data_IF_737603830269
#
_entry.id   IF_737603830269
#
_cell.length_a   1.000
_cell.length_b   1.000
_cell.length_c   1.000
_cell.angle_alpha   90.00
_cell.angle_beta   90.00
_cell.angle_gamma   90.00
#
_symmetry.space_group_name_H-M   'P 1'
#
loop_
_entity.id
_entity.type
_entity.pdbx_description
1 polymer ?
#
# COMPACT_ATOMS: atom_id res chain seq x y z
N UNK A 1 8.76 -25.12 22.42
CA UNK A 1 8.22 -24.00 22.42
C UNK A 1 6.91 -24.37 21.81
N UNK A 2 5.72 -24.29 22.29
CA UNK A 2 4.20 -23.45 21.58
C UNK A 2 4.58 -22.34 21.02
N UNK A 3 4.15 -22.02 19.60
CA UNK A 3 4.23 -20.78 18.65
C UNK A 3 3.23 -19.87 19.50
N UNK A 4 3.29 -18.82 20.23
CA UNK A 4 2.95 -17.64 20.50
C UNK A 4 3.60 -16.53 19.68
N UNK A 5 2.74 -15.37 20.36
CA UNK A 5 3.28 -13.88 20.16
C UNK A 5 4.78 -13.46 20.48
N UNK A 6 5.07 -14.55 22.14
CA UNK A 6 6.85 -14.28 22.40
C UNK A 6 7.43 -15.20 21.81
N UNK A 7 7.35 -16.27 21.16
CA UNK A 7 8.17 -17.44 20.10
C UNK A 7 7.59 -17.58 18.79
N UNK A 8 6.97 -16.54 18.63
CA UNK A 8 7.29 -16.46 16.99
C UNK A 8 8.61 -15.45 16.69
N UNK A 9 9.24 -16.30 15.22
CA UNK A 9 10.00 -15.58 15.02
C UNK A 9 10.13 -14.72 13.96
N UNK A 10 8.76 -14.01 13.66
CA UNK A 10 8.69 -13.00 12.78
C UNK A 10 7.79 -11.76 13.47
N UNK A 11 8.83 -10.91 13.64
CA UNK A 11 7.81 -9.80 14.46
C UNK A 11 6.28 -9.47 14.37
N UNK A 12 6.05 -10.04 12.68
CA UNK A 12 4.52 -9.84 11.88
C UNK A 12 3.65 -10.33 12.61
N UNK A 13 3.96 -11.82 13.30
CA UNK A 13 3.36 -12.47 13.96
C UNK A 13 3.54 -12.33 15.53
N UNK A 14 4.66 -12.08 16.31
CA UNK A 14 4.91 -12.02 17.51
C UNK A 14 4.69 -10.41 17.87
N UNK A 15 5.50 -9.66 18.18
CA UNK A 15 5.52 -8.06 18.55
C UNK A 15 4.20 -6.99 18.25
N UNK A 16 4.11 -6.95 16.82
CA UNK A 16 2.95 -6.56 15.89
C UNK A 16 1.39 -7.11 15.60
N UNK A 17 1.81 -8.45 16.06
CA UNK A 17 0.32 -9.38 15.72
C UNK A 17 -0.79 -8.28 16.05
N UNK A 18 -1.27 -7.40 16.98
CA UNK A 18 -2.37 -7.15 17.49
C UNK A 18 -2.94 -5.38 15.99
N UNK A 19 -1.44 -5.56 15.27
CA UNK A 19 -1.91 -4.68 13.96
C UNK A 19 -1.82 -5.16 12.60
N UNK A 20 -1.51 -6.74 12.66
CA UNK A 20 -1.45 -7.33 11.28
C UNK A 20 -2.22 -8.84 11.50
N UNK A 21 -3.22 -8.79 13.02
CA UNK A 21 -4.08 -9.78 12.67
C UNK A 21 -5.09 -9.47 11.70
N UNK A 22 -5.88 -8.58 11.47
CA UNK A 22 -6.68 -8.74 10.50
C UNK A 22 -6.51 -8.88 9.17
N UNK A 23 -5.20 -9.07 8.73
CA UNK A 23 -4.50 -9.72 7.56
C UNK A 23 -4.46 -11.27 8.03
N UNK A 24 -4.72 -12.33 8.67
CA UNK A 24 -4.70 -13.16 8.92
C UNK A 24 -5.64 -14.06 8.13
N UNK A 25 -7.36 -13.32 8.14
CA UNK A 25 -8.09 -13.86 7.18
C UNK A 25 -7.83 -13.75 5.84
N UNK A 26 -6.32 -13.51 5.07
CA UNK A 26 -6.23 -13.43 3.69
C UNK A 26 -5.02 -14.31 3.58
N UNK A 27 -4.13 -13.55 3.96
CA UNK A 27 -2.72 -14.42 4.21
C UNK A 27 -2.28 -15.67 4.52
N UNK A 28 -2.83 -16.14 5.92
CA UNK A 28 -2.21 -17.21 6.77
C UNK A 28 -3.02 -18.38 5.71
N UNK A 29 -1.93 -19.85 6.24
CA UNK A 29 -1.94 -20.90 5.61
C UNK A 29 -3.85 -20.94 5.86
N UNK A 30 -4.40 -20.89 6.75
CA UNK A 30 -5.79 -21.25 7.34
C UNK A 30 -6.43 -20.42 5.94
N UNK A 31 -6.02 -18.86 5.28
CA UNK A 31 -6.93 -17.78 4.82
C UNK A 31 -6.36 -18.64 3.25
N UNK A 32 -5.33 -19.37 3.25
CA UNK A 32 -4.97 -19.86 1.55
C UNK A 32 -5.99 -20.95 1.36
N UNK A 33 -5.99 -22.09 2.95
CA UNK A 33 -6.89 -23.23 2.59
C UNK A 33 -8.77 -23.00 2.47
N UNK A 34 -8.99 -21.97 2.85
CA UNK A 34 -10.70 -21.38 2.81
C UNK A 34 -10.61 -21.10 1.73
N UNK A 35 -9.80 -20.19 0.80
CA UNK A 35 -9.56 -19.51 -0.26
C UNK A 35 -9.64 -20.55 -1.41
N UNK A 36 -8.77 -21.71 -1.37
CA UNK A 36 -9.05 -23.18 -2.13
C UNK A 36 -10.39 -23.51 -2.10
N UNK A 37 -10.64 -23.96 -0.92
CA UNK A 37 -11.86 -24.69 -1.12
C UNK A 37 -13.22 -23.91 -1.39
N UNK A 38 -13.33 -22.19 -1.53
CA UNK A 38 -14.14 -21.29 -2.07
C UNK A 38 -13.86 -21.51 -3.68
N UNK A 39 -12.98 -21.22 -3.98
CA UNK A 39 -12.52 -21.78 -5.76
C UNK A 39 -13.80 -23.26 -6.27
N UNK A 40 -13.05 -24.21 -5.51
CA UNK A 40 -13.36 -25.64 -5.86
C UNK A 40 -14.54 -25.83 -5.65
N UNK A 41 -15.30 -24.68 -4.46
CA UNK A 41 -16.69 -25.15 -4.12
C UNK A 41 -18.11 -24.35 -5.21
N UNK A 42 -16.98 -23.26 -6.02
CA UNK A 42 -17.59 -22.42 -6.86
C UNK A 42 -17.34 -22.45 -8.46
N UNK A 43 -16.62 -23.44 -8.32
CA UNK A 43 -16.35 -24.72 -9.88
C UNK A 43 -16.96 -25.76 -9.61
N UNK A 44 -17.29 -26.27 -8.72
CA UNK A 44 -18.44 -27.48 -9.00
C UNK A 44 -19.22 -26.72 -9.26
N UNK A 45 -20.06 -25.76 -8.63
CA UNK A 45 -21.53 -25.26 -8.34
C UNK A 45 -21.71 -25.18 -9.99
N UNK A 46 -20.89 -24.19 -10.73
CA UNK A 46 -20.63 -23.54 -11.71
C UNK A 46 -20.52 -24.78 -13.52
N UNK A 47 -19.91 -25.51 -12.86
CA UNK A 47 -20.07 -27.29 -13.51
C UNK A 47 -21.54 -27.67 -13.64
N UNK A 48 -21.96 -27.26 -12.26
CA UNK A 48 -23.18 -27.83 -12.09
C UNK A 48 -24.67 -27.58 -13.05
N UNK A 49 -24.13 -25.95 -13.12
CA UNK A 49 -25.17 -24.94 -14.14
C UNK A 49 -24.96 -24.99 -15.54
N UNK A 50 -23.94 -25.92 -15.76
CA UNK A 50 -23.74 -26.48 -17.15
C UNK A 50 -24.72 -28.13 -18.33
N UNK A 51 -25.25 -27.89 -18.84
CA UNK A 51 -25.98 -28.98 -19.32
C UNK A 51 -24.89 -30.09 -19.82
N UNK A 52 -24.46 -30.62 -18.59
CA UNK A 52 -23.61 -31.61 -18.60
C UNK A 52 -24.56 -33.14 -18.31
N UNK A 53 -24.65 -34.03 -19.40
CA UNK A 53 -25.82 -34.99 -18.96
C UNK A 53 -25.23 -35.57 -17.62
N UNK A 54 -24.13 -35.88 -17.32
CA UNK A 54 -23.46 -36.45 -15.55
C UNK A 54 -23.83 -35.96 -14.50
N UNK A 55 -24.60 -33.93 -14.66
CA UNK A 55 -24.40 -33.08 -13.61
C UNK A 55 -26.11 -32.86 -14.09
N UNK A 56 -26.96 -33.14 -14.22
CA UNK A 56 -27.90 -32.90 -14.97
C UNK A 56 -28.83 -33.22 -14.23
N UNK A 57 -28.84 -34.54 -13.26
CA UNK A 57 -29.55 -34.51 -11.72
C UNK A 57 -29.24 -34.35 -10.73
N UNK A 58 -28.29 -33.12 -10.45
CA UNK A 58 -27.57 -32.33 -9.43
C UNK A 58 -28.72 -31.46 -8.65
N UNK A 59 -29.10 -31.23 -7.33
CA UNK A 59 -30.58 -30.51 -6.80
C UNK A 59 -29.97 -29.55 -6.60
N UNK A 60 -30.17 -28.43 -7.44
CA UNK A 60 -29.58 -27.11 -7.28
C UNK A 60 -29.28 -26.48 -6.02
N UNK A 61 -31.12 -27.05 -5.23
CA UNK A 61 -31.12 -26.00 -3.71
C UNK A 61 -30.04 -26.68 -2.52
N UNK A 62 -29.22 -27.22 -3.09
CA UNK A 62 -28.02 -27.51 -2.56
C UNK A 62 -26.60 -26.32 -2.42
N UNK A 63 -26.70 -26.10 -3.80
CA UNK A 63 -25.50 -24.89 -3.88
C UNK A 63 -25.57 -23.86 -2.44
N UNK A 64 -26.31 -23.62 -1.53
CA UNK A 64 -26.06 -22.76 -0.84
C UNK A 64 -25.30 -23.05 0.48
N UNK A 65 -26.16 -24.28 0.70
CA UNK A 65 -25.40 -25.91 1.47
C UNK A 65 -23.52 -25.99 1.25
N UNK A 66 -23.66 -26.36 -0.14
CA UNK A 66 -21.94 -25.98 -0.75
C UNK A 66 -21.20 -24.93 -0.47
N UNK A 67 -21.74 -23.75 -0.35
CA UNK A 67 -21.10 -22.56 0.26
C UNK A 67 -21.17 -22.24 1.60
N UNK A 68 -21.58 -23.34 2.35
CA UNK A 68 -21.35 -23.05 3.59
C UNK A 68 -19.66 -23.70 4.15
N UNK A 69 -19.47 -24.63 3.23
CA UNK A 69 -18.30 -25.61 3.27
C UNK A 69 -17.32 -24.67 3.66
N UNK A 70 -16.99 -23.44 2.76
CA UNK A 70 -15.76 -22.27 2.65
C UNK A 70 -16.22 -21.24 3.52
N UNK A 71 -17.72 -20.87 3.76
CA UNK A 71 -18.45 -20.09 4.58
C UNK A 71 -18.57 -19.89 5.98
N UNK A 72 -18.36 -21.37 6.52
CA UNK A 72 -18.17 -22.20 8.35
C UNK A 72 -16.41 -22.60 8.37
N UNK A 73 -15.96 -22.36 7.60
CA UNK A 73 -14.45 -23.45 7.48
C UNK A 73 -14.20 -22.73 8.51
N UNK A 74 -13.78 -23.35 9.86
CA UNK A 74 -12.62 -22.42 10.88
C UNK A 74 -11.53 -23.53 10.84
N UNK A 75 -11.00 -23.43 11.84
CA UNK A 75 -9.57 -24.12 12.26
C UNK A 75 -9.53 -25.60 11.93
N UNK A 76 -10.64 -26.16 12.77
CA UNK A 76 -10.39 -27.68 13.03
C UNK A 76 -10.86 -27.79 11.35
N UNK A 77 -11.44 -27.68 10.50
CA UNK A 77 -11.25 -28.40 9.23
C UNK A 77 -10.14 -27.49 8.34
N UNK A 78 -9.33 -26.99 8.77
CA UNK A 78 -8.28 -26.11 7.97
C UNK A 78 -7.43 -27.36 8.45
N UNK A 79 -7.77 -27.36 9.48
CA UNK A 79 -6.46 -28.81 10.63
C UNK A 79 -6.83 -30.23 9.82
N UNK A 80 -8.00 -30.31 9.92
CA UNK A 80 -8.55 -31.57 9.00
C UNK A 80 -7.74 -31.21 7.15
N UNK A 81 -7.84 -30.38 6.91
CA UNK A 81 -7.23 -30.32 5.09
C UNK A 81 -5.53 -30.89 5.51
N UNK A 82 -4.88 -30.34 6.81
CA UNK A 82 -3.25 -30.20 7.15
C UNK A 82 -3.46 -31.98 6.93
N UNK A 83 -3.84 -32.61 7.72
CA UNK A 83 -3.93 -34.22 8.60
C UNK A 83 -4.21 -34.83 6.91
N UNK A 84 -4.84 -34.65 6.00
CA UNK A 84 -4.99 -35.02 5.01
C UNK A 84 -3.29 -34.87 4.03
N UNK A 85 -3.34 -33.71 3.91
CA UNK A 85 -2.07 -33.43 3.50
C UNK A 85 -0.59 -34.11 3.90
N UNK A 86 -0.33 -34.24 5.29
CA UNK A 86 0.62 -35.06 5.63
C UNK A 86 0.72 -36.34 5.11
N UNK A 87 -0.69 -36.92 4.52
CA UNK A 87 -0.51 -38.41 3.89
C UNK A 87 -0.37 -38.28 2.60
N UNK A 88 -0.61 -37.19 1.98
CA UNK A 88 -0.71 -37.57 0.66
C UNK A 88 0.65 -37.08 0.02
N UNK A 89 0.70 -35.83 0.51
CA UNK A 89 1.88 -34.66 0.60
C UNK A 89 1.61 -33.64 -0.49
N UNK A 90 0.63 -33.61 -0.23
CA UNK A 90 0.12 -32.74 -2.05
C UNK A 90 -1.07 -31.58 -1.14
N UNK A 91 -0.70 -30.32 -1.37
CA UNK A 91 -1.78 -29.13 -0.67
C UNK A 91 -3.18 -29.29 -1.43
N UNK A 92 -3.24 -28.79 -2.68
CA UNK A 92 -4.27 -29.38 -3.33
C UNK A 92 -5.50 -30.51 -3.47
N UNK A 93 -4.57 -31.49 -3.48
CA UNK A 93 -5.61 -33.02 -3.65
C UNK A 93 -6.10 -32.90 -1.86
N UNK A 94 -5.28 -32.46 -1.01
CA UNK A 94 -5.71 -32.25 0.27
C UNK A 94 -7.42 -31.89 0.30
N UNK A 95 -7.44 -31.01 -0.12
CA UNK A 95 -8.52 -29.78 -0.13
C UNK A 95 -9.70 -30.73 -0.80
N UNK A 96 -9.18 -31.21 -1.93
CA UNK A 96 -10.10 -31.96 -2.58
C UNK A 96 -10.42 -33.26 -2.19
N UNK A 97 -10.11 -33.79 -1.16
CA UNK A 97 -10.33 -34.54 -0.32
C UNK A 97 -11.10 -34.46 0.82
N UNK A 98 -10.63 -33.49 1.48
CA UNK A 98 -11.47 -32.63 2.43
C UNK A 98 -13.00 -32.44 2.00
N UNK A 99 -13.06 -31.81 0.63
CA UNK A 99 -14.57 -31.57 0.03
C UNK A 99 -15.52 -32.34 -0.30
N UNK A 100 -14.49 -33.73 -0.69
CA UNK A 100 -15.14 -35.15 -0.75
C UNK A 100 -15.88 -35.74 0.46
N UNK A 101 -15.14 -35.58 1.37
CA UNK A 101 -15.64 -35.89 3.01
C UNK A 101 -17.00 -35.37 3.47
N UNK A 102 -16.78 -33.60 3.39
CA UNK A 102 -18.00 -32.53 3.21
C UNK A 102 -19.16 -33.14 2.31
N UNK A 103 -18.94 -33.77 1.45
CA UNK A 103 -19.81 -34.29 0.57
C UNK A 103 -20.65 -35.51 0.91
N UNK A 104 -19.59 -36.54 1.62
CA UNK A 104 -20.76 -37.71 2.42
C UNK A 104 -21.34 -36.99 3.24
N UNK A 105 -20.86 -36.05 4.45
CA UNK A 105 -21.29 -35.80 5.38
C UNK A 105 -22.77 -34.96 5.01
N UNK A 106 -23.06 -34.47 3.65
CA UNK A 106 -24.45 -33.38 3.22
C UNK A 106 -25.11 -34.93 2.90
N UNK A 107 -24.81 -35.95 2.10
CA UNK A 107 -25.27 -37.25 1.63
C UNK A 107 -25.76 -37.20 0.08
N UNK A 108 -26.09 -37.75 -0.43
CA UNK A 108 -26.88 -38.06 -1.82
C UNK A 108 -26.23 -37.35 -2.88
N UNK A 109 -24.85 -37.25 -2.85
CA UNK A 109 -23.58 -36.64 -3.51
C UNK A 109 -22.79 -37.53 -3.96
N UNK A 110 -22.71 -38.83 -4.21
CA UNK A 110 -21.95 -39.92 -4.45
C UNK A 110 -21.67 -40.05 -5.83
N UNK A 111 -22.71 -39.59 -6.35
CA UNK A 111 -22.79 -40.44 -7.97
C UNK A 111 -21.89 -38.86 -8.38
N UNK A 112 -21.92 -37.64 -8.10
CA UNK A 112 -21.12 -36.05 -8.37
C UNK A 112 -19.86 -35.78 -8.02
N UNK A 113 -19.31 -36.39 -6.75
CA UNK A 113 -17.63 -36.22 -6.27
C UNK A 113 -17.02 -36.11 -7.34
N UNK A 114 -16.90 -37.16 -8.20
CA UNK A 114 -15.63 -37.10 -9.39
C UNK A 114 -15.91 -36.15 -10.03
N UNK A 115 -16.65 -34.88 -9.75
CA UNK A 115 -16.49 -33.52 -10.62
C UNK A 115 -16.18 -32.47 -9.87
N UNK A 116 -14.96 -33.04 -8.28
CA UNK A 116 -15.01 -31.92 -7.54
C UNK A 116 -13.39 -32.21 -8.20
N UNK A 117 -13.04 -31.07 -8.53
CA UNK A 117 -11.42 -30.37 -9.24
C UNK A 117 -11.24 -31.11 -10.68
N UNK A 118 -12.56 -31.48 -11.55
CA UNK A 118 -12.76 -31.92 -12.61
C UNK A 118 -11.80 -30.99 -13.87
N UNK A 119 -10.51 -31.76 -14.71
CA UNK A 119 -10.03 -31.23 -15.64
C UNK A 119 -8.92 -30.31 -14.79
N UNK A 120 -8.95 -30.06 -14.32
CA UNK A 120 -8.16 -29.20 -13.66
C UNK A 120 -7.10 -29.55 -13.05
N UNK A 121 -6.17 -28.36 -12.47
CA UNK A 121 -4.29 -28.62 -12.09
C UNK A 121 -4.56 -27.46 -10.79
N UNK A 122 -3.76 -27.91 -10.24
CA UNK A 122 -3.28 -27.27 -8.54
C UNK A 122 -3.41 -25.98 -8.93
N UNK A 123 -2.48 -25.59 -10.06
CA UNK A 123 -2.41 -23.67 -10.29
C UNK A 123 -3.78 -22.99 -10.87
N UNK A 124 -4.95 -24.17 -11.10
CA UNK A 124 -6.09 -23.43 -11.58
C UNK A 124 -6.72 -23.19 -10.34
N UNK A 125 -5.79 -23.68 -9.06
CA UNK A 125 -6.63 -23.02 -8.08
C UNK A 125 -5.88 -22.34 -6.92
N UNK A 126 -4.75 -22.17 -7.07
CA UNK A 126 -4.04 -21.33 -6.55
C UNK A 126 -3.42 -20.03 -6.94
N UNK A 127 -3.63 -20.11 -8.57
CA UNK A 127 -3.63 -18.90 -9.34
C UNK A 127 -4.75 -18.67 -9.42
N UNK A 128 -5.86 -18.60 -8.74
CA UNK A 128 -7.26 -18.23 -8.56
C UNK A 128 -7.29 -17.79 -7.18
N UNK A 129 -6.84 -18.44 -6.22
CA UNK A 129 -7.34 -18.22 -4.77
C UNK A 129 -6.59 -17.14 -4.30
N UNK A 130 -4.85 -16.97 -4.62
CA UNK A 130 -4.25 -16.03 -4.54
C UNK A 130 -4.10 -14.50 -5.25
N UNK A 131 -4.67 -14.37 -6.24
CA UNK A 131 -5.49 -12.92 -6.14
C UNK A 131 -6.73 -12.95 -6.06
N UNK A 132 -7.31 -13.34 -5.64
CA UNK A 132 -8.42 -13.88 -4.94
C UNK A 132 -8.46 -12.79 -3.98
N UNK A 133 -7.56 -13.54 -2.72
CA UNK A 133 -7.52 -13.21 -1.34
C UNK A 133 -6.58 -11.75 -1.71
N UNK A 134 -5.94 -11.63 -2.29
CA UNK A 134 -5.02 -9.99 -2.47
C UNK A 134 -5.91 -8.83 -2.97
N UNK A 135 -7.00 -9.40 -4.17
CA UNK A 135 -8.27 -8.39 -4.27
C UNK A 135 -8.80 -7.81 -3.05
N UNK A 136 -9.37 -9.06 -1.78
CA UNK A 136 -10.28 -8.79 -0.95
C UNK A 136 -9.16 -7.92 0.12
N UNK A 137 -7.77 -8.42 0.79
CA UNK A 137 -7.04 -7.88 1.16
C UNK A 137 -6.80 -6.48 1.12
N UNK A 138 -6.92 -5.99 -0.37
CA UNK A 138 -6.45 -5.08 -0.85
C UNK A 138 -8.08 -4.08 -0.54
N UNK A 139 -8.95 -4.67 -0.46
CA UNK A 139 -10.06 -3.80 -0.62
C UNK A 139 -10.91 -3.88 1.02
N UNK A 140 -10.39 -4.54 1.93
CA UNK A 140 -11.30 -4.73 3.26
C UNK A 140 -9.57 -4.23 4.18
N UNK A 141 -8.69 -4.13 4.25
CA UNK A 141 -7.77 -3.58 4.82
C UNK A 141 -7.09 -2.26 4.43
N UNK A 142 -6.13 -2.60 2.92
CA UNK A 142 -4.98 -1.91 3.14
C UNK A 142 -5.88 -0.36 2.26
N UNK A 143 -6.71 -0.43 1.61
CA UNK A 143 -7.08 0.93 1.00
C UNK A 143 -7.72 1.64 2.38
N UNK A 144 -8.07 1.03 3.28
CA UNK A 144 -9.66 1.58 4.13
C UNK A 144 -7.99 2.26 4.99
N UNK A 145 -7.46 1.47 5.18
CA UNK A 145 -5.81 2.25 6.08
C UNK A 145 -5.36 3.44 5.77
N UNK A 146 -5.07 3.21 4.42
CA UNK A 146 -3.88 4.27 3.62
C UNK A 146 -4.93 5.75 3.18
N UNK A 147 -6.37 5.47 2.75
CA UNK A 147 -7.56 6.65 2.91
C UNK A 147 -7.30 7.27 4.33
N UNK A 148 -7.44 6.69 5.49
CA UNK A 148 -6.99 6.84 6.79
C UNK A 148 -5.74 8.09 6.48
N UNK A 149 -5.13 7.61 6.14
CA UNK A 149 -3.52 8.45 6.36
C UNK A 149 -3.79 9.63 5.63
N UNK A 150 -4.22 9.50 4.87
CA UNK A 150 -4.14 10.39 3.23
C UNK A 150 -5.55 11.51 4.22
N UNK A 151 -6.44 10.98 4.26
CA UNK A 151 -7.41 11.55 5.45
C UNK A 151 -6.86 12.55 6.72
N UNK A 152 -6.01 12.05 7.23
CA UNK A 152 -5.64 12.77 8.45
C UNK A 152 -4.36 14.06 7.91
N UNK A 153 -3.82 13.20 6.71
CA UNK A 153 -2.56 14.44 6.04
C UNK A 153 -3.52 15.57 5.46
N UNK A 154 -4.12 15.89 5.12
CA UNK A 154 -5.32 16.93 4.36
C UNK A 154 -5.70 17.77 5.33
N UNK A 155 -6.69 16.77 6.95
CA UNK A 155 -7.12 17.91 7.77
C UNK A 155 -5.96 18.45 8.58
N UNK A 156 -4.42 17.87 8.49
CA UNK A 156 -3.63 18.44 8.78
C UNK A 156 -2.80 19.60 8.38
N UNK A 157 -3.05 19.47 6.71
CA UNK A 157 -2.93 20.58 5.53
C UNK A 157 -3.79 21.69 5.45
N UNK A 158 -5.12 21.17 6.22
CA UNK A 158 -6.11 22.70 6.25
C UNK A 158 -5.55 23.21 7.68
N UNK A 159 -5.90 22.34 8.65
CA UNK A 159 -5.24 22.81 10.08
C UNK A 159 -4.36 24.33 10.08
N UNK A 160 -3.25 23.75 8.87
CA UNK A 160 -1.87 24.81 9.24
C UNK A 160 -1.94 25.38 7.87
N UNK A 161 -3.09 25.79 6.96
CA UNK A 161 -2.67 25.99 5.85
C UNK A 161 -2.31 27.43 5.69
N UNK A 162 -2.53 27.78 6.45
CA UNK A 162 -2.09 29.74 6.28
C UNK A 162 -0.68 29.97 7.24
N UNK A 163 -0.02 28.70 7.76
CA UNK A 163 1.03 28.52 8.68
C UNK A 163 2.39 29.24 7.57
N UNK A 164 2.80 30.17 7.31
CA UNK A 164 4.28 30.67 6.96
C UNK A 164 5.28 30.05 7.17
N UNK A 165 5.97 29.38 6.56
CA UNK A 165 7.25 28.36 6.82
C UNK A 165 8.74 28.90 6.00
N UNK A 166 9.75 28.73 6.43
CA UNK A 166 10.65 28.79 6.11
C UNK A 166 11.24 27.71 4.82
N UNK A 167 11.01 28.03 3.56
CA UNK A 167 11.40 26.51 2.78
C UNK A 167 13.14 26.07 3.06
N UNK A 168 13.03 25.02 2.21
CA UNK A 168 14.98 24.16 2.61
C UNK A 168 15.09 23.83 0.87
N UNK A 169 16.34 24.36 0.55
CA UNK A 169 16.57 23.84 -0.76
C UNK A 169 18.40 23.26 -0.40
N UNK A 170 18.43 22.30 -0.75
CA UNK A 170 20.33 21.77 -0.50
C UNK A 170 20.10 21.75 1.53
N UNK A 171 19.14 21.64 1.96
CA UNK A 171 19.20 22.03 3.32
C UNK A 171 19.43 23.56 3.27
N UNK A 172 19.71 24.31 2.53
CA UNK A 172 19.66 26.43 2.90
C UNK A 172 18.08 26.93 2.52
N UNK A 173 18.39 27.87 3.55
CA UNK A 173 17.09 28.33 3.57
C UNK A 173 16.76 29.49 1.78
N UNK A 174 15.14 28.97 1.27
CA UNK A 174 15.29 29.28 0.40
C UNK A 174 13.66 30.28 0.59
N UNK A 175 13.14 30.52 -0.36
CA UNK A 175 11.81 31.05 -0.35
C UNK A 175 11.03 30.94 0.19
N UNK A 176 10.40 31.41 1.33
CA UNK A 176 8.99 30.95 1.84
C UNK A 176 7.80 30.18 1.26
N UNK A 177 7.59 29.12 2.07
CA UNK A 177 5.89 28.10 1.69
C UNK A 177 5.48 28.56 2.57
N UNK A 178 4.37 27.52 2.68
CA UNK A 178 2.99 27.15 4.00
C UNK A 178 3.05 25.73 3.81
N UNK A 179 2.99 25.37 5.32
CA UNK A 179 3.06 24.27 5.99
C UNK A 179 2.05 23.32 5.40
N UNK A 180 0.76 23.85 5.19
CA UNK A 180 -0.40 23.15 5.07
C UNK A 180 -0.30 22.82 3.26
N UNK A 181 0.68 23.78 2.20
CA UNK A 181 0.47 23.08 1.12
C UNK A 181 2.33 22.40 1.22
N UNK A 182 2.98 22.42 1.80
CA UNK A 182 3.52 20.92 1.77
C UNK A 182 3.34 19.93 2.46
N UNK A 183 2.49 19.64 3.38
CA UNK A 183 1.59 18.75 3.33
C UNK A 183 1.02 17.98 2.51
N UNK A 184 0.44 19.21 1.53
CA UNK A 184 -0.65 18.65 -0.14
C UNK A 184 0.35 17.84 -0.81
N UNK A 185 1.60 18.54 -1.03
CA UNK A 185 2.30 17.42 -1.58
C UNK A 185 2.28 16.34 -1.71
N UNK A 186 2.12 15.47 -0.19
CA UNK A 186 2.25 14.15 -0.08
C UNK A 186 0.82 13.56 -0.21
N UNK A 187 -0.52 14.45 0.05
CA UNK A 187 -1.24 14.13 0.28
C UNK A 187 -1.83 13.54 -2.01
N UNK A 188 -1.46 14.50 -2.35
CA UNK A 188 -1.46 14.65 -4.02
C UNK A 188 -0.54 13.83 -4.35
N UNK A 189 0.28 13.34 -3.87
CA UNK A 189 1.20 12.41 -4.19
C UNK A 189 0.41 11.04 -4.60
N UNK A 190 -0.14 10.71 -3.04
CA UNK A 190 -0.16 9.67 -2.44
C UNK A 190 -1.89 9.04 -2.53
N UNK A 191 -2.66 9.97 -3.74
CA UNK A 191 -4.06 9.92 -4.31
C UNK A 191 -3.68 9.36 -5.70
N UNK A 192 -2.46 10.17 -6.24
CA UNK A 192 -2.34 9.40 -7.45
C UNK A 192 -1.56 8.44 -7.53
N UNK A 193 -1.09 7.88 -6.69
CA UNK A 193 -0.65 6.40 -6.74
C UNK A 193 -2.12 5.51 -6.59
N UNK A 194 -2.95 5.90 -5.55
CA UNK A 194 -3.65 4.83 -4.89
C UNK A 194 -4.52 4.50 -6.40
N UNK A 195 -4.86 5.78 -7.11
CA UNK A 195 -5.80 5.58 -8.53
C UNK A 195 -4.91 5.04 -9.51
N UNK A 196 -3.31 4.85 -9.19
CA UNK A 196 -2.87 3.88 -10.43
C UNK A 196 -2.74 2.56 -9.73
N UNK A 197 -2.72 2.29 -8.22
CA UNK A 197 -2.61 0.75 -7.73
C UNK A 197 -5.10 0.39 -7.91
N UNK A 198 -5.07 1.23 -8.12
CA UNK A 198 -6.70 1.02 -7.96
C UNK A 198 -7.46 0.46 -9.88
N UNK A 199 -5.80 0.80 -10.61
CA UNK A 199 -6.05 0.82 -12.56
C UNK A 199 -5.48 -0.86 -12.41
N UNK A 200 -4.34 -0.98 -11.52
CA UNK A 200 -4.33 -2.49 -11.94
C UNK A 200 -4.73 -3.55 -12.08
N UNK A 201 -4.76 -4.37 -12.78
CA UNK A 201 -5.84 -5.65 -13.01
C UNK A 201 -5.02 -6.77 -12.14
N UNK A 202 -6.29 -7.21 -11.69
CA UNK A 202 -6.79 -8.43 -10.70
C UNK A 202 -7.00 -9.71 -11.97
N UNK A 203 -5.81 -10.09 -12.06
CA UNK A 203 -5.98 -11.05 -12.88
C UNK A 203 -5.64 -12.79 -12.78
N UNK A 204 -6.08 -13.67 -13.11
CA UNK A 204 -6.05 -15.07 -12.87
C UNK A 204 -5.85 -16.37 -13.73
N UNK A 205 -4.92 -17.10 -13.83
CA UNK A 205 -4.78 -18.12 -14.60
C UNK A 205 -5.88 -19.35 -14.25
N UNK A 206 -6.46 -20.12 -15.13
CA UNK A 206 -7.80 -20.83 -15.35
C UNK A 206 -7.95 -21.33 -16.81
N UNK A 207 -7.33 -22.68 -16.80
CA UNK A 207 -7.33 -23.61 -18.17
C UNK A 207 -6.83 -24.53 -18.05
N UNK A 208 -6.68 -25.45 -17.00
CA UNK A 208 -5.89 -26.45 -17.03
C UNK A 208 -4.46 -26.76 -16.94
N UNK A 209 -3.75 -28.09 -17.14
CA UNK A 209 -2.44 -28.02 -16.78
C UNK A 209 -1.65 -27.53 -17.98
N UNK A 210 -2.01 -26.73 -19.19
CA UNK A 210 -1.16 -26.06 -19.71
C UNK A 210 -1.71 -24.86 -20.47
N UNK A 211 -3.07 -24.62 -19.64
CA UNK A 211 -3.67 -23.58 -20.37
C UNK A 211 -4.46 -23.76 -21.48
N UNK A 212 -4.81 -25.16 -21.81
CA UNK A 212 -5.50 -25.37 -22.80
C UNK A 212 -6.68 -25.84 -22.83
N UNK A 213 -7.37 -25.68 -21.24
CA UNK A 213 -8.45 -26.54 -21.13
C UNK A 213 -8.75 -28.47 -21.73
N UNK A 214 -7.10 -29.33 -21.99
CA UNK A 214 -6.42 -30.14 -22.50
C UNK A 214 -7.86 -31.33 -22.04
N UNK A 215 -8.02 -31.19 -20.83
CA UNK A 215 -8.77 -32.47 -20.01
C UNK A 215 -10.66 -32.06 -20.07
N UNK A 216 -10.87 -30.95 -20.17
CA UNK A 216 -12.22 -30.55 -20.48
C UNK A 216 -12.31 -30.55 -21.86
N UNK A 217 -11.79 -30.31 -22.80
CA UNK A 217 -12.24 -30.25 -23.83
C UNK A 217 -11.79 -32.12 -24.58
N UNK A 218 -10.99 -32.66 -23.84
CA UNK A 218 -11.11 -34.21 -24.21
C UNK A 218 -12.61 -35.01 -24.02
N UNK A 219 -12.79 -34.57 -22.46
CA UNK A 219 -14.64 -34.92 -22.05
C UNK A 219 -15.41 -34.62 -22.84
N UNK A 220 -15.57 -33.56 -23.03
CA UNK A 220 -16.75 -32.50 -23.54
C UNK A 220 -16.10 -31.55 -24.71
N UNK A 221 -16.13 -32.24 -26.05
CA UNK A 221 -15.25 -31.21 -27.14
C UNK A 221 -16.45 -30.23 -27.69
N UNK A 222 -17.33 -30.22 -27.54
CA UNK A 222 -18.65 -29.77 -28.14
C UNK A 222 -18.64 -28.62 -27.61
N UNK A 223 -18.45 -28.06 -26.11
CA UNK A 223 -18.51 -27.18 -25.56
C UNK A 223 -17.13 -26.21 -25.17
N UNK A 224 -17.29 -25.00 -24.98
CA UNK A 224 -16.65 -24.03 -25.49
C UNK A 224 -16.17 -23.33 -23.91
N UNK A 225 -15.28 -24.15 -23.78
CA UNK A 225 -14.51 -24.41 -22.26
C UNK A 225 -13.82 -22.75 -21.85
N UNK A 226 -13.38 -21.72 -22.99
CA UNK A 226 -12.77 -20.96 -23.34
C UNK A 226 -13.67 -19.81 -22.71
N UNK A 227 -15.10 -19.69 -23.11
CA UNK A 227 -15.91 -19.54 -22.29
C UNK A 227 -16.41 -19.56 -21.33
N UNK A 228 -16.55 -20.68 -20.87
CA UNK A 228 -16.70 -21.25 -19.82
C UNK A 228 -15.90 -20.36 -18.69
N UNK A 229 -14.48 -20.69 -18.40
CA UNK A 229 -13.44 -19.90 -17.61
C UNK A 229 -13.76 -18.73 -17.65
N UNK A 230 -13.71 -17.87 -19.05
CA UNK A 230 -14.22 -16.46 -18.57
C UNK A 230 -14.99 -16.24 -17.97
N UNK A 231 -16.18 -16.50 -18.29
CA UNK A 231 -17.23 -16.80 -16.80
C UNK A 231 -16.96 -17.01 -15.64
N UNK A 232 -16.41 -17.82 -15.24
CA UNK A 232 -16.30 -18.34 -14.19
C UNK A 232 -15.59 -17.74 -13.13
N UNK A 233 -14.46 -16.87 -13.71
CA UNK A 233 -13.25 -16.26 -13.56
C UNK A 233 -13.60 -14.90 -13.01
N UNK A 234 -14.70 -14.07 -13.84
CA UNK A 234 -15.45 -13.19 -14.08
C UNK A 234 -16.61 -12.92 -12.85
N UNK A 235 -17.43 -14.11 -13.48
CA UNK A 235 -18.88 -13.94 -12.06
C UNK A 235 -18.53 -14.54 -10.74
N UNK A 236 -18.30 -15.56 -10.65
CA UNK A 236 -18.05 -16.02 -9.68
C UNK A 236 -16.54 -16.36 -8.60
N UNK A 237 -15.61 -14.88 -9.21
CA UNK A 237 -14.29 -14.56 -8.47
C UNK A 237 -14.08 -13.09 -8.26
N UNK A 238 -15.10 -12.71 -9.62
CA UNK A 238 -14.76 -11.03 -9.69
C UNK A 238 -13.11 -10.83 -10.06
N UNK A 239 -12.50 -11.45 -11.24
CA UNK A 239 -11.35 -11.38 -11.59
C UNK A 239 -10.97 -11.48 -12.85
N UNK A 240 -10.41 -11.01 -13.84
CA UNK A 240 -10.10 -11.31 -15.02
C UNK A 240 -9.53 -12.27 -15.71
N UNK A 241 -10.08 -13.13 -16.59
CA UNK A 241 -9.22 -14.74 -16.71
C UNK A 241 -7.92 -14.26 -18.10
N UNK A 242 -6.72 -14.33 -17.38
CA UNK A 242 -5.74 -14.31 -18.54
C UNK A 242 -5.83 -15.56 -19.79
N UNK A 243 -5.69 -14.78 -20.81
CA UNK A 243 -5.90 -15.56 -21.92
C UNK A 243 -5.11 -16.70 -22.42
N UNK A 244 -3.88 -16.19 -22.22
CA UNK A 244 -2.75 -16.84 -23.07
C UNK A 244 -1.68 -17.37 -21.35
N UNK A 245 -1.57 -18.44 -21.08
CA UNK A 245 -0.55 -18.51 -20.19
C UNK A 245 0.11 -20.27 -20.04
N UNK A 246 0.65 -20.51 -19.36
CA UNK A 246 1.56 -21.87 -19.48
C UNK A 246 0.37 -22.80 -18.30
N UNK A 247 0.84 -23.54 -17.13
CA UNK A 247 0.50 -24.41 -16.48
C UNK A 247 0.06 -23.47 -15.19
N UNK A 248 0.50 -22.06 -15.46
CA UNK A 248 0.94 -21.18 -13.90
C UNK A 248 0.10 -19.50 -14.89
N UNK A 249 0.13 -18.32 -14.03
CA UNK A 249 -0.57 -17.00 -14.43
C UNK A 249 1.05 -16.59 -14.76
N UNK A 250 0.91 -15.77 -15.83
CA UNK A 250 1.85 -14.56 -16.34
C UNK A 250 2.67 -13.78 -14.94
N UNK A 251 1.95 -13.55 -14.01
CA UNK A 251 2.35 -12.61 -12.97
C UNK A 251 2.75 -11.00 -13.44
N UNK A 252 2.48 -10.97 -14.41
CA UNK A 252 3.05 -9.70 -14.94
C UNK A 252 2.20 -8.64 -14.14
N UNK A 253 0.66 -9.14 -14.08
CA UNK A 253 0.07 -7.52 -13.60
C UNK A 253 -0.23 -8.12 -11.99
N UNK A 254 0.21 -9.17 -11.43
CA UNK A 254 0.18 -9.43 -9.66
C UNK A 254 2.13 -8.40 -9.75
N UNK A 255 3.11 -8.75 -10.21
CA UNK A 255 3.99 -7.39 -10.36
C UNK A 255 3.79 -6.08 -10.36
N UNK A 256 3.01 -5.63 -10.95
CA UNK A 256 2.53 -4.27 -11.30
C UNK A 256 1.88 -3.90 -10.21
N UNK A 257 1.04 -4.93 -9.61
CA UNK A 257 0.28 -4.42 -8.09
C UNK A 257 1.28 -3.83 -6.89
N UNK A 258 2.32 -5.48 -7.06
CA UNK A 258 3.80 -4.98 -6.09
C UNK A 258 4.42 -3.48 -6.47
N UNK A 259 4.85 -3.35 -7.37
CA UNK A 259 5.88 -1.79 -7.87
C UNK A 259 4.30 -0.77 -7.63
N UNK A 260 3.43 -0.81 -7.50
CA UNK A 260 2.42 0.26 -7.28
C UNK A 260 2.16 0.53 -5.72
N UNK A 261 2.29 -0.72 -5.04
CA UNK A 261 2.35 -0.94 -3.33
C UNK A 261 3.77 -0.06 -3.20
N UNK A 262 5.04 -0.52 -3.89
CA UNK A 262 6.42 -0.17 -3.25
C UNK A 262 6.27 1.35 -3.70
N UNK A 263 5.82 1.88 -4.48
CA UNK A 263 5.65 3.35 -5.06
C UNK A 263 5.00 4.08 -3.71
N UNK A 264 3.86 3.52 -3.43
CA UNK A 264 3.28 4.14 -2.33
C UNK A 264 3.90 4.30 -1.32
N UNK A 265 4.20 3.05 -0.67
CA UNK A 265 5.46 3.19 0.21
C UNK A 265 6.49 4.10 0.39
N UNK A 266 7.56 4.35 -0.87
CA UNK A 266 8.32 5.19 -0.82
C UNK A 266 7.87 6.77 -0.66
N UNK A 267 6.55 7.02 -0.84
CA UNK A 267 5.90 8.18 -0.94
C UNK A 267 5.99 8.47 0.93
N UNK A 268 5.19 7.41 1.49
CA UNK A 268 5.32 7.46 3.08
C UNK A 268 6.88 7.47 3.76
N UNK A 269 7.69 6.74 3.44
CA UNK A 269 9.25 6.89 3.54
C UNK A 269 9.59 8.67 3.38
N UNK A 270 9.41 8.71 2.42
CA UNK A 270 9.70 10.25 2.41
C UNK A 270 8.88 11.48 3.26
N UNK A 271 7.77 11.30 2.91
CA UNK A 271 6.92 11.88 4.32
C UNK A 271 7.74 11.54 5.72
N UNK A 272 7.67 10.40 6.04
CA UNK A 272 8.52 10.45 7.54
C UNK A 272 9.61 10.79 7.94
N UNK A 273 10.40 11.25 6.48
CA UNK A 273 11.75 11.80 7.07
C UNK A 273 11.47 13.33 6.97
N UNK A 274 10.76 13.71 6.05
CA UNK A 274 10.29 15.56 6.15
C UNK A 274 9.56 15.57 7.47
N UNK A 275 8.70 14.62 8.17
CA UNK A 275 7.82 14.86 9.67
C UNK A 275 9.28 15.10 10.46
N UNK A 276 9.88 13.79 10.58
CA UNK A 276 10.99 13.37 11.37
C UNK A 276 12.79 14.90 11.82
N UNK A 277 12.72 15.56 9.88
CA UNK A 277 13.29 16.42 9.91
C UNK A 277 12.80 17.72 10.92
N UNK A 278 11.43 18.35 10.88
CA UNK A 278 11.02 19.22 11.10
C UNK A 278 10.79 18.86 12.75
N UNK A 279 10.56 17.69 13.19
CA UNK A 279 11.03 17.57 14.83
C UNK A 279 11.89 18.06 14.90
N UNK A 280 13.24 17.55 13.98
CA UNK A 280 14.79 17.98 14.35
C UNK A 280 14.82 18.93 14.91
N UNK A 281 14.31 19.91 13.73
CA UNK A 281 14.23 22.04 13.75
C UNK A 281 13.67 22.35 14.72
N UNK A 282 12.69 21.84 15.57
CA UNK A 282 11.61 22.38 16.32
C UNK A 282 10.98 22.59 16.08
N UNK A 283 10.22 22.53 14.65
CA UNK A 283 9.04 23.09 14.22
C UNK A 283 7.55 22.27 14.66
N UNK A 284 7.68 20.66 15.40
CA UNK A 284 6.79 20.34 15.77
C UNK A 284 7.60 19.75 17.23
N UNK A 285 6.78 20.07 18.13
CA UNK A 285 7.01 19.11 19.96
C UNK A 285 6.07 17.86 19.03
N UNK A 286 6.41 17.11 20.34
CA UNK A 286 5.46 15.78 20.41
C UNK A 286 4.88 15.18 21.56
N UNK A 287 3.55 15.25 21.37
CA UNK A 287 2.58 15.03 23.03
C UNK A 287 3.24 14.14 23.86
N UNK A 288 3.09 14.06 24.92
CA UNK A 288 4.18 12.96 25.94
C UNK A 288 2.59 12.54 26.50
N UNK A 289 2.96 11.25 26.55
CA UNK A 289 1.69 10.15 27.09
C UNK A 289 2.03 9.84 28.44
N UNK A 290 1.17 10.32 29.43
CA UNK A 290 1.53 10.01 30.98
C UNK A 290 2.06 8.91 30.86
N UNK A 291 3.49 8.48 31.67
CA UNK A 291 3.92 6.72 32.00
C UNK A 291 4.91 6.84 30.54
N UNK A 292 4.96 7.01 29.32
CA UNK A 292 5.63 6.71 28.48
C UNK A 292 7.31 7.54 29.16
N UNK A 293 8.55 6.50 28.44
CA UNK A 293 9.53 7.17 28.97
C UNK A 293 9.84 7.17 27.40
N UNK A 294 9.97 8.29 27.14
CA UNK A 294 11.06 8.87 25.94
C UNK A 294 12.29 8.57 26.05
N UNK A 295 13.62 8.31 26.70
CA UNK A 295 14.66 7.56 26.43
C UNK A 295 15.11 7.47 27.93
N UNK A 296 15.59 5.98 27.75
CA UNK A 296 16.58 5.47 29.02
C UNK A 296 17.06 6.29 30.18
N UNK A 297 17.86 7.34 29.26
CA UNK A 297 19.04 8.08 29.57
C UNK A 297 18.67 9.67 29.63
N UNK A 298 18.21 9.67 29.36
CA UNK A 298 17.52 11.76 28.85
C UNK A 298 15.81 11.50 28.85
N UNK A 299 15.17 11.99 30.20
CA UNK A 299 13.93 11.82 30.36
C UNK A 299 13.22 12.80 29.59
N UNK A 300 13.56 13.91 29.53
CA UNK A 300 13.19 15.25 28.59
C UNK A 300 13.48 15.18 27.61
N UNK A 301 13.94 13.89 26.38
CA UNK A 301 14.36 14.25 25.37
C UNK A 301 13.06 12.76 24.58
N UNK A 302 12.01 13.36 23.86
CA UNK A 302 11.23 12.72 23.01
C UNK A 302 11.30 12.15 21.56
N UNK A 303 11.85 11.27 21.51
CA UNK A 303 12.41 10.54 20.02
C UNK A 303 11.20 10.30 19.14
N UNK A 304 11.28 11.02 18.03
CA UNK A 304 10.21 10.54 16.92
C UNK A 304 10.23 8.74 16.15
N UNK A 305 10.13 8.55 17.11
CA UNK A 305 10.10 6.80 16.76
C UNK A 305 9.14 5.94 16.19
N UNK A 306 8.07 6.58 15.86
CA UNK A 306 6.78 6.43 15.64
C UNK A 306 7.38 6.59 13.66
N UNK A 307 7.58 7.83 13.36
CA UNK A 307 8.46 7.87 11.89
C UNK A 307 9.68 6.66 11.30
N UNK A 308 10.52 6.52 12.82
CA UNK A 308 11.68 5.66 12.60
C UNK A 308 10.84 4.19 12.11
N UNK A 309 10.06 3.56 13.02
CA UNK A 309 9.56 2.13 12.85
C UNK A 309 8.45 2.10 11.67
N UNK A 310 8.22 3.22 11.16
CA UNK A 310 7.64 3.40 9.76
C UNK A 310 8.57 2.83 8.71
N UNK A 311 9.52 3.90 8.60
CA UNK A 311 10.55 3.89 7.63
C UNK A 311 10.95 2.89 7.64
N UNK A 312 11.43 1.96 8.58
CA UNK A 312 12.26 0.39 8.93
C UNK A 312 11.02 -0.52 8.68
N UNK A 313 9.61 -0.47 8.41
CA UNK A 313 8.98 -1.71 7.80
C UNK A 313 8.77 -1.23 6.84
N UNK A 314 8.54 0.07 5.85
CA UNK A 314 8.16 0.31 4.73
C UNK A 314 9.41 -0.38 4.14
N UNK A 315 10.36 -0.38 4.44
CA UNK A 315 12.40 -0.55 4.21
C UNK A 315 12.24 -1.95 3.77
N UNK A 316 11.62 -2.72 4.53
CA UNK A 316 11.70 -4.24 4.57
C UNK A 316 10.33 -5.04 3.81
N UNK A 317 9.26 -4.15 3.65
CA UNK A 317 8.02 -3.94 2.51
C UNK A 317 9.02 -3.92 0.92
N UNK A 318 9.54 -2.82 0.80
CA UNK A 318 9.94 -2.68 -0.40
C UNK A 318 10.87 -3.62 -1.17
N UNK A 319 11.48 -3.95 -0.12
CA UNK A 319 12.89 -5.06 -1.25
C UNK A 319 11.83 -6.35 -1.26
N UNK A 320 11.03 -7.31 0.21
CA UNK A 320 10.01 -8.14 -0.51
C UNK A 320 9.45 -7.73 -1.83
N UNK A 321 8.77 -6.87 -2.09
CA UNK A 321 7.81 -6.27 -3.24
C UNK A 321 8.31 -6.40 -4.49
N UNK A 322 9.67 -5.87 -4.25
CA UNK A 322 10.51 -5.96 -5.26
C UNK A 322 11.13 -6.98 -6.00
N UNK A 323 11.34 -7.78 -4.87
CA UNK A 323 11.60 -9.32 -4.81
C UNK A 323 9.98 -10.06 -5.53
N UNK A 324 9.29 -9.91 -5.24
CA UNK A 324 7.78 -10.27 -5.77
C UNK A 324 7.59 -10.12 -7.41
N UNK A 325 7.79 -8.95 -7.44
CA UNK A 325 7.75 -8.32 -8.78
C UNK A 325 8.14 -9.21 -10.46
N UNK A 326 9.99 -9.60 -9.14
CA UNK A 326 10.20 -9.03 -10.43
C UNK A 326 11.07 -10.95 -10.55
N UNK A 327 10.90 -11.60 -9.32
CA UNK A 327 11.15 -12.93 -9.48
C UNK A 327 9.61 -13.58 -10.02
N UNK A 328 8.52 -13.47 -9.89
CA UNK A 328 6.93 -14.36 -9.88
C UNK A 328 7.22 -14.69 -11.84
N UNK A 329 7.01 -13.46 -12.66
CA UNK A 329 7.17 -13.31 -13.84
C UNK A 329 8.34 -14.98 -14.37
N UNK A 330 9.28 -14.87 -14.12
CA UNK A 330 10.51 -15.66 -14.48
C UNK A 330 10.02 -17.07 -13.65
N UNK A 331 10.04 -18.45 -15.17
CA UNK A 331 9.67 -19.88 -14.47
C UNK A 331 10.32 -20.40 -15.67
N UNK A 332 10.73 -21.86 -15.32
CA UNK A 332 11.19 -22.54 -16.32
C UNK A 332 10.57 -23.53 -17.39
N UNK A 333 10.01 -23.24 -18.20
CA UNK A 333 9.09 -23.89 -19.68
C UNK A 333 7.28 -23.57 -18.90
N UNK A 334 6.91 -24.90 -18.75
CA UNK A 334 5.62 -24.96 -18.11
C UNK A 334 5.40 -24.36 -16.87
N UNK A 335 6.10 -24.64 -16.20
CA UNK A 335 6.34 -24.09 -14.58
C UNK A 335 8.16 -24.96 -13.70
N UNK A 336 8.00 -23.57 -12.99
CA UNK A 336 8.89 -24.32 -11.74
C UNK A 336 8.12 -24.39 -10.64
N UNK A 337 8.48 -25.10 -9.14
CA UNK A 337 7.99 -24.74 -7.99
C UNK A 337 7.95 -23.61 -7.04
N UNK A 338 8.90 -23.26 -7.60
CA UNK A 338 9.45 -21.47 -7.09
C UNK A 338 8.49 -20.35 -6.72
N UNK A 339 7.45 -20.51 -7.23
CA UNK A 339 6.04 -19.77 -7.58
C UNK A 339 5.30 -20.01 -6.62
N UNK A 340 5.29 -21.35 -6.12
CA UNK A 340 4.50 -21.65 -4.64
C UNK A 340 5.38 -20.91 -3.73
N UNK A 341 6.69 -21.04 -3.18
CA UNK A 341 7.66 -20.74 -2.06
C UNK A 341 7.28 -19.36 -2.08
N UNK A 342 7.30 -18.77 -2.90
CA UNK A 342 7.44 -17.28 -2.99
C UNK A 342 6.06 -16.57 -2.70
N UNK A 343 5.29 -16.80 -3.43
CA UNK A 343 3.59 -16.61 -3.42
C UNK A 343 3.48 -16.77 -1.59
N UNK A 344 3.93 -17.39 -0.80
CA UNK A 344 3.26 -17.83 0.37
C UNK A 344 3.74 -16.44 1.16
N UNK A 345 4.65 -15.57 0.73
CA UNK A 345 5.08 -14.64 1.63
C UNK A 345 4.51 -12.94 1.03
N UNK A 346 3.63 -13.43 0.46
CA UNK A 346 2.68 -12.19 -0.36
C UNK A 346 2.04 -11.33 0.93
N UNK A 347 1.87 -12.03 2.03
CA UNK A 347 1.12 -11.47 2.96
C UNK A 347 2.43 -10.70 3.87
N UNK A 348 3.35 -10.43 4.08
CA UNK A 348 4.47 -10.80 4.29
C UNK A 348 4.92 -8.48 4.53
N UNK A 349 4.59 -7.94 3.11
CA UNK A 349 5.03 -6.95 2.66
C UNK A 349 4.07 -6.21 2.91
N UNK A 350 2.62 -6.14 2.73
CA UNK A 350 1.14 -6.22 3.31
C UNK A 350 1.59 -5.89 4.85
N UNK A 351 1.99 -6.70 5.75
CA UNK A 351 1.90 -6.72 6.99
C UNK A 351 2.81 -6.01 7.67
N UNK A 352 4.07 -5.63 6.84
CA UNK A 352 4.97 -4.34 6.77
C UNK A 352 4.83 -2.60 6.41
N UNK A 353 3.67 -2.71 5.70
CA UNK A 353 3.44 -1.61 4.91
C UNK A 353 2.12 -1.15 5.85
N UNK A 354 0.87 -2.27 6.75
CA UNK A 354 0.19 -1.76 7.34
C UNK A 354 0.29 -1.62 8.93
N UNK A 355 1.77 -1.75 9.58
CA UNK A 355 2.57 -1.65 10.71
C UNK A 355 3.15 -0.03 10.34
N UNK A 356 4.17 0.25 9.29
CA UNK A 356 3.92 1.34 8.81
C UNK A 356 2.86 2.62 8.64
N UNK A 357 1.83 2.27 8.28
CA UNK A 357 1.01 3.16 7.82
C UNK A 357 0.06 3.44 9.48
N UNK A 358 0.50 2.98 10.63
CA UNK A 358 -0.08 2.64 11.35
C UNK A 358 0.35 3.29 12.20
N UNK A 359 1.84 3.14 12.12
CA UNK A 359 3.11 4.02 12.47
C UNK A 359 2.85 5.69 12.76
N UNK A 360 3.32 5.97 11.12
CA UNK A 360 2.73 7.33 10.76
C UNK A 360 2.09 7.74 11.32
N UNK A 361 0.38 7.22 11.28
CA UNK A 361 -1.04 7.85 11.77
C UNK A 361 -0.52 8.35 13.23
N UNK A 362 -0.04 7.44 14.04
CA UNK A 362 0.50 7.47 15.34
C UNK A 362 1.52 9.13 15.76
N UNK A 363 2.52 8.75 14.55
CA UNK A 363 3.20 10.08 14.79
C UNK A 363 2.59 11.55 14.63
N UNK A 364 1.70 11.31 13.23
CA UNK A 364 1.27 12.59 13.22
C UNK A 364 0.18 13.04 14.17
N UNK A 365 -0.70 12.10 14.80
CA UNK A 365 -1.57 12.30 15.64
C UNK A 365 -0.71 13.00 17.04
N UNK A 366 0.43 12.77 16.93
CA UNK A 366 1.49 13.13 18.33
C UNK A 366 1.93 14.85 18.09
N UNK A 367 1.73 15.42 17.12
CA UNK A 367 2.67 16.54 16.70
C UNK A 367 1.54 17.58 17.27
N UNK A 368 2.52 18.28 18.03
CA UNK A 368 2.09 19.83 18.49
C UNK A 368 2.85 20.86 17.53
N UNK A 369 2.42 21.79 16.57
CA UNK A 369 3.05 22.59 16.02
C UNK A 369 3.67 23.86 16.96
N UNK A 370 5.34 24.18 16.59
CA UNK A 370 5.94 25.33 17.45
C UNK A 370 5.83 26.41 16.11
N UNK A 371 4.89 27.16 16.26
CA UNK A 371 4.75 28.51 15.55
C UNK A 371 5.67 29.03 16.32
N UNK A 372 6.32 29.42 17.35
CA UNK A 372 7.37 30.33 17.88
C UNK A 372 8.72 30.23 17.01
N UNK A 373 8.91 28.94 16.86
CA UNK A 373 10.16 29.12 16.33
C UNK A 373 10.08 28.96 14.54
N UNK A 374 8.87 28.47 14.19
CA UNK A 374 8.88 28.75 12.57
C UNK A 374 9.01 30.11 12.51
N UNK A 375 7.68 31.10 12.92
CA UNK A 375 8.17 32.38 13.11
C UNK A 375 9.77 32.98 13.55
N UNK A 376 10.25 32.51 14.15
CA UNK A 376 11.65 33.03 14.31
C UNK A 376 12.74 32.85 13.58
N UNK A 377 12.29 31.63 12.69
CA UNK A 377 13.43 31.48 11.27
C UNK A 377 13.43 31.78 10.39
N UNK A 378 11.63 32.48 10.01
CA UNK A 378 11.51 33.44 9.12
C UNK A 378 12.01 35.15 9.55
N UNK A 379 12.25 35.50 10.50
CA UNK A 379 12.72 37.01 11.12
C UNK A 379 13.95 36.71 11.01
N UNK A 380 14.34 35.59 10.87
CA UNK A 380 15.97 35.34 10.92
C UNK A 380 16.58 35.96 9.69
N UNK A 381 15.65 35.54 8.91
CA UNK A 381 15.85 35.49 6.99
C UNK A 381 15.78 36.05 6.46
N UNK A 382 15.54 37.30 6.77
CA UNK A 382 15.17 38.44 5.82
C UNK A 382 15.67 38.35 4.31
N UNK A 383 16.93 37.98 4.17
CA UNK A 383 17.67 37.22 3.15
C UNK A 383 16.54 36.87 1.77
N UNK A 384 15.82 36.00 2.03
CA UNK A 384 15.11 35.13 1.42
C UNK A 384 13.96 36.14 0.68
N UNK A 385 13.81 37.48 1.18
CA UNK A 385 13.02 38.39 0.10
C UNK A 385 13.58 39.14 -1.16
N UNK A 386 14.95 38.58 -1.15
CA UNK A 386 15.65 39.25 -2.14
C UNK A 386 15.07 38.76 -3.80
N UNK A 387 14.69 37.67 -3.80
CA UNK A 387 14.13 36.98 -4.98
C UNK A 387 12.63 37.95 -5.44
N UNK A 388 12.16 38.72 -4.21
CA UNK A 388 10.68 39.30 -4.54
C UNK A 388 11.32 40.56 -5.29
N UNK A 389 12.10 40.74 -4.28
CA UNK A 389 12.56 42.55 -4.65
C UNK A 389 13.32 42.57 -6.44
N UNK A 390 14.13 41.24 -6.31
CA UNK A 390 14.74 41.40 -7.64
C UNK A 390 13.62 40.50 -8.87
N UNK A 391 12.94 40.82 -8.46
CA UNK A 391 11.81 40.04 -9.52
C UNK A 391 10.32 41.64 -10.44
N UNK A 392 10.26 42.28 -8.70
CA UNK A 392 9.85 43.75 -9.00
C UNK A 392 10.74 44.24 -10.06
N UNK A 393 12.23 44.68 -9.23
CA UNK A 393 13.12 45.65 -9.91
C UNK A 393 12.76 45.16 -11.36
N UNK A 394 13.12 44.01 -11.82
CA UNK A 394 12.75 43.32 -13.38
C UNK A 394 11.70 44.04 -14.20
N UNK A 395 10.29 44.15 -13.26
CA UNK A 395 9.12 44.50 -13.75
C UNK A 395 8.83 45.98 -14.08
N UNK A 396 10.00 46.59 -12.85
CA UNK A 396 10.38 48.18 -13.26
C UNK A 396 11.02 48.29 -14.06
N UNK A 397 11.65 47.55 -14.72
CA UNK A 397 12.86 48.00 -16.32
C UNK A 397 14.25 48.65 -15.10
N UNK A 398 14.25 48.26 -13.93
CA UNK A 398 15.55 48.45 -13.60
C UNK A 398 16.87 48.06 -14.01
N UNK A 399 17.95 49.19 -14.00
CA UNK A 399 19.10 48.38 -14.45
C UNK A 399 20.10 47.41 -13.31
N UNK A 400 20.10 45.91 -14.41
CA UNK A 400 20.93 45.02 -13.50
C UNK A 400 20.39 44.51 -11.94
N UNK A 401 19.33 44.51 -11.67
CA UNK A 401 18.67 44.10 -10.79
C UNK A 401 19.41 42.93 -9.50
N UNK A 402 20.11 41.68 -10.33
CA UNK A 402 20.70 41.10 -9.44
C UNK A 402 21.76 41.20 -8.93
N UNK A 403 22.58 42.26 -9.77
CA UNK A 403 24.07 42.69 -8.89
C UNK A 403 23.55 44.20 -8.02
N UNK A 404 22.34 44.67 -7.84
CA UNK A 404 22.38 44.78 -7.02
C UNK A 404 21.88 44.83 -5.65
N UNK A 405 21.23 43.35 -5.92
CA UNK A 405 21.08 42.72 -4.62
C UNK A 405 22.33 42.07 -4.17
N UNK A 406 23.10 41.27 -5.10
CA UNK A 406 24.18 40.60 -4.94
C UNK A 406 25.20 41.34 -3.99
N UNK A 407 25.51 42.89 -4.19
CA UNK A 407 25.92 43.93 -3.85
C UNK A 407 25.80 43.76 -1.94
N UNK A 408 24.23 43.97 -1.63
CA UNK A 408 23.46 44.03 -0.56
C UNK A 408 23.91 42.83 0.07
N UNK A 409 23.76 41.35 -0.78
CA UNK A 409 23.74 39.85 0.38
C UNK A 409 25.51 39.18 0.16
N UNK A 410 26.36 39.77 0.08
CA UNK A 410 27.24 39.57 0.11
C UNK A 410 28.43 40.06 1.03
N UNK A 411 27.74 40.65 1.51
CA UNK A 411 28.39 41.60 2.45
C UNK A 411 28.94 40.87 3.67
N UNK A 412 28.53 39.98 4.37
CA UNK A 412 29.19 38.98 5.59
C UNK A 412 28.37 39.88 6.63
N UNK A 413 27.18 40.49 6.33
CA UNK A 413 26.42 41.06 7.54
C UNK A 413 24.88 40.28 7.32
N UNK A 414 24.14 40.44 8.81
CA UNK A 414 23.12 39.87 8.88
C UNK A 414 21.99 40.47 8.04
N UNK A 415 21.59 40.01 7.25
CA UNK A 415 20.49 40.84 6.58
C UNK A 415 19.04 40.96 7.32
N UNK A 416 18.41 42.26 7.82
CA UNK A 416 17.30 42.25 8.59
C UNK A 416 16.71 43.11 7.51
N UNK A 417 15.51 43.11 8.36
CA UNK A 417 14.60 44.19 8.05
C UNK A 417 14.85 45.81 7.74
N UNK A 418 15.26 46.10 8.67
CA UNK A 418 16.21 47.62 8.52
C UNK A 418 17.06 47.69 7.40
N UNK A 419 17.97 46.75 7.06
CA UNK A 419 18.66 46.63 5.92
C UNK A 419 18.37 46.53 4.23
N UNK A 420 16.98 46.16 4.60
CA UNK A 420 16.71 45.22 3.57
C UNK A 420 15.88 46.99 3.18
N UNK A 421 15.25 47.65 4.32
CA UNK A 421 14.42 48.77 3.81
C UNK A 421 15.25 50.10 3.61
N UNK A 422 16.60 50.49 3.71
CA UNK A 422 17.54 51.25 3.72
C UNK A 422 17.87 50.88 2.18
N UNK A 423 17.81 49.82 1.74
CA UNK A 423 18.21 49.24 0.19
C UNK A 423 17.00 49.68 -0.50
N UNK A 424 15.97 49.80 -0.43
CA UNK A 424 14.89 49.68 -0.69
C UNK A 424 14.61 52.02 -1.08
N UNK A 425 15.28 52.01 0.20
CA UNK A 425 15.30 53.75 0.25
C UNK A 425 16.28 54.23 -1.05
N UNK A 426 17.44 53.76 -1.07
CA UNK A 426 18.24 54.09 -2.30
C UNK A 426 17.81 53.67 -3.14
N UNK A 427 16.35 52.46 -3.73
CA UNK A 427 16.37 52.50 -5.39
C UNK A 427 15.85 53.67 -6.47
N UNK A 428 16.34 53.96 -7.01
CA UNK A 428 15.80 54.90 -8.46
C UNK A 428 14.72 54.23 -8.70
N UNK A 429 13.21 54.64 -8.41
CA UNK A 429 12.24 53.60 -8.53
C UNK A 429 11.11 54.23 -7.61
N UNK A 430 9.99 54.49 -8.24
CA UNK A 430 8.75 55.77 -7.81
C UNK A 430 8.52 54.79 -6.18
N UNK A 431 7.78 56.25 -5.60
CA UNK A 431 7.40 55.79 -4.34
C UNK A 431 6.70 54.84 -3.68
N UNK A 432 5.53 54.69 -5.00
CA UNK A 432 4.81 53.73 -5.07
C UNK A 432 5.23 52.18 -5.27
N UNK A 433 6.03 51.70 -6.03
CA UNK A 433 7.04 50.86 -6.02
C UNK A 433 7.80 50.51 -4.65
N UNK A 434 8.48 51.44 -3.72
CA UNK A 434 9.21 51.24 -2.59
C UNK A 434 7.90 50.98 -1.55
N UNK A 435 6.98 51.09 -1.74
CA UNK A 435 6.31 51.08 -0.43
C UNK A 435 5.88 49.49 -1.01
N UNK A 436 5.22 49.07 -2.22
CA UNK A 436 4.86 47.54 -2.63
C UNK A 436 6.32 46.77 -1.99
N UNK A 437 7.17 47.45 -2.00
CA UNK A 437 8.79 46.86 -1.95
C UNK A 437 8.52 46.58 -0.54
N UNK A 438 8.60 47.63 0.38
CA UNK A 438 8.48 47.68 1.97
C UNK A 438 7.13 46.22 2.64
N UNK A 439 6.34 46.29 2.17
CA UNK A 439 5.40 45.69 2.55
C UNK A 439 5.94 44.10 1.80
N UNK A 440 6.77 43.52 1.75
CA UNK A 440 6.89 42.12 1.85
C UNK A 440 8.24 41.74 2.79
N UNK A 441 7.49 40.55 3.41
CA UNK A 441 7.98 40.20 4.34
C UNK A 441 8.81 38.40 3.89
N UNK A 442 9.27 37.99 5.26
CA UNK A 442 9.09 36.55 4.75
C UNK A 442 7.95 35.95 5.17
N UNK A 443 7.18 36.47 5.98
CA UNK A 443 6.19 35.70 6.14
C UNK A 443 4.58 35.99 5.67
N UNK A 444 5.18 36.68 4.20
CA UNK A 444 3.77 37.31 3.24
C UNK A 444 4.58 36.85 2.10
N UNK A 445 5.45 36.62 1.83
CA UNK A 445 6.09 36.24 0.24
C UNK A 445 5.87 34.94 0.05
N UNK A 446 5.00 33.92 0.01
CA UNK A 446 4.47 32.35 0.09
C UNK A 446 4.01 32.28 -1.45
N UNK A 447 3.28 32.98 -2.34
CA UNK A 447 2.86 32.86 -3.25
C UNK A 447 1.18 32.75 -3.00
N UNK A 448 0.61 32.21 -3.67
CA UNK A 448 -1.02 31.72 -3.82
C UNK A 448 -1.21 30.12 -2.78
#
# INVERSE_FOLDING_TARGET
>A
MTLDTLTAISPIDGRYRSKTEPLADYFSEYALIRYRVRVEIEYFITLCELPLPQLAGFDHRLFERLRDIYRNLGEKEAQRVKDIEKVTNHDVKAVEYFIKEEFDKIGGLDDFKEFVHFGLTSQDINNTSVPLSLKEALEGVYYPQLQELINQLRALAEEWADVAMLAKTHGQPASPTRLGKEIMVFVYRLEEQLATLRQCKLTAKFGGATGNFNAHHVAYPDYDWRDFGNRFVKEKLGLEREQWTTQISNYDHLGSIFDALRRINTIIIDLDRDFWMYISMEYFKQKIKAGEVGSSAMPHKVNPIDFENSEGNLGIANAILQFLAAKLPVSRLQRDLTDSTVLRNVGVPFAHSIIAIQSTLKGLRKLILNKDKIDADLDNTWAVVAEAIQTILRREDYPHPYEALKALTRTNKKMTEETIHQFIDSLSVSDKVKDELRAITPHNYYGI
#
